data_IF_931497321196
#
_entry.id   IF_931497321196
#
_cell.length_a   1.000
_cell.length_b   1.000
_cell.length_c   1.000
_cell.angle_alpha   90.00
_cell.angle_beta   90.00
_cell.angle_gamma   90.00
#
_symmetry.space_group_name_H-M   'P 1'
#
loop_
_entity.id
_entity.type
_entity.pdbx_description
1 polymer ?
#
# COMPACT_ATOMS: atom_id res chain seq x y z
N UNK A 1 19.67 5.33 -1.09
CA UNK A 1 18.52 5.46 0.15
C UNK A 1 18.66 5.54 0.75
N UNK A 2 17.38 6.43 1.35
CA UNK A 2 16.91 7.29 2.50
C UNK A 2 16.96 6.35 4.02
N UNK A 3 17.65 6.36 4.50
CA UNK A 3 17.13 5.62 6.13
C UNK A 3 16.87 6.32 6.97
N UNK A 4 15.64 6.13 7.60
CA UNK A 4 14.75 6.97 8.87
C UNK A 4 14.56 5.94 9.89
N UNK A 5 14.57 7.10 10.86
CA UNK A 5 14.48 6.57 12.35
C UNK A 5 12.79 6.25 12.67
N UNK A 6 12.24 4.73 12.66
CA UNK A 6 10.94 4.65 12.97
C UNK A 6 10.95 3.93 14.43
N UNK A 7 9.68 4.74 14.60
CA UNK A 7 8.96 3.58 16.19
C UNK A 7 8.20 2.78 15.47
N UNK A 8 8.56 1.30 16.06
CA UNK A 8 7.96 0.01 14.81
C UNK A 8 7.88 -0.39 16.30
N UNK A 9 6.15 -0.85 16.64
CA UNK A 9 6.09 -1.35 17.93
C UNK A 9 6.87 -0.80 19.46
N UNK A 10 6.90 0.36 19.62
CA UNK A 10 7.70 0.72 20.52
C UNK A 10 9.35 0.76 20.94
N UNK A 11 9.20 0.17 19.20
CA UNK A 11 10.55 -0.03 19.49
C UNK A 11 11.36 1.36 18.35
N UNK A 12 12.44 2.05 18.50
CA UNK A 12 13.32 2.65 17.85
C UNK A 12 13.84 1.95 17.04
N UNK A 13 13.33 1.98 15.16
CA UNK A 13 14.21 1.23 14.26
C UNK A 13 14.82 2.25 13.17
N UNK A 14 16.07 2.13 12.73
CA UNK A 14 16.54 2.67 11.46
C UNK A 14 16.09 1.46 9.86
N UNK A 15 15.22 2.42 9.36
CA UNK A 15 14.95 1.18 8.31
C UNK A 15 15.34 1.91 6.77
N UNK A 16 15.49 1.84 5.60
CA UNK A 16 15.23 2.08 4.56
C UNK A 16 13.38 2.29 4.28
N UNK A 17 13.55 3.55 3.66
CA UNK A 17 12.56 3.91 3.15
C UNK A 17 12.44 4.24 1.44
N UNK A 18 11.54 3.14 0.71
CA UNK A 18 11.10 3.67 -0.37
C UNK A 18 10.16 3.97 -0.90
N UNK A 19 9.92 4.99 -1.74
CA UNK A 19 8.54 5.56 -2.60
C UNK A 19 8.08 5.17 -3.75
N UNK A 20 7.13 4.48 -3.97
CA UNK A 20 6.41 4.05 -5.55
C UNK A 20 5.27 4.59 -6.20
N UNK A 21 5.42 5.47 -6.61
CA UNK A 21 4.49 6.51 -7.33
C UNK A 21 4.58 6.60 -8.88
N UNK A 22 5.54 5.84 -9.63
CA UNK A 22 5.49 6.19 -10.87
C UNK A 22 5.80 5.27 -11.40
N UNK A 23 5.33 3.52 -11.12
CA UNK A 23 4.86 2.88 -11.45
C UNK A 23 3.41 1.82 -10.83
N UNK A 24 2.56 2.16 -11.86
CA UNK A 24 1.39 2.12 -11.50
C UNK A 24 0.72 0.97 -11.47
N UNK A 25 1.72 -0.20 -11.72
CA UNK A 25 1.34 -1.76 -11.77
C UNK A 25 2.21 -1.97 -10.56
N UNK A 26 2.97 -1.35 -9.53
CA UNK A 26 3.99 -1.82 -8.27
C UNK A 26 2.55 -1.29 -7.37
N UNK A 27 1.99 0.35 -7.87
CA UNK A 27 1.46 0.47 -6.45
C UNK A 27 -0.30 0.05 -6.78
N UNK A 28 -0.37 -1.09 -7.95
CA UNK A 28 -1.54 -1.59 -8.21
C UNK A 28 -1.33 -3.04 -7.28
N UNK A 29 -0.96 -3.42 -7.65
CA UNK A 29 -0.22 -4.71 -6.90
C UNK A 29 0.08 -5.07 -5.15
N UNK A 30 0.59 -3.62 -4.80
CA UNK A 30 0.61 -3.25 -3.49
C UNK A 30 -0.85 -2.75 -2.83
N UNK A 31 -1.76 -1.91 -3.49
CA UNK A 31 -3.11 -1.35 -2.88
C UNK A 31 -4.47 -2.98 -3.22
N UNK A 32 -3.66 -4.20 -4.18
CA UNK A 32 -4.92 -4.89 -4.19
C UNK A 32 -4.54 -6.00 -2.47
N UNK A 33 -2.76 -5.75 -2.12
CA UNK A 33 -3.16 -6.56 -0.79
C UNK A 33 -3.14 -6.64 0.16
N UNK A 34 -3.51 -4.75 -0.08
CA UNK A 34 -3.52 -3.75 0.93
C UNK A 34 -5.11 -4.02 1.40
N UNK A 35 -6.04 -3.96 0.34
CA UNK A 35 -7.81 -3.97 0.16
C UNK A 35 -8.19 -4.93 0.31
N UNK A 36 -7.41 -6.45 -0.56
CA UNK A 36 -8.31 -7.47 0.16
C UNK A 36 -8.84 -8.02 1.00
N UNK A 37 -10.05 -8.41 1.14
CA UNK A 37 -10.80 -8.89 2.70
C UNK A 37 -11.20 -7.92 3.36
N UNK A 38 -10.55 -6.38 3.16
CA UNK A 38 -10.19 -5.15 3.84
C UNK A 38 -10.90 -4.21 3.58
N UNK A 39 -12.65 -4.03 4.51
CA UNK A 39 -13.35 -3.05 3.37
C UNK A 39 -12.73 -1.62 4.03
N UNK A 40 -12.19 -1.82 5.37
CA UNK A 40 -11.41 -0.10 5.87
C UNK A 40 -10.71 0.34 4.60
N UNK A 41 -9.54 -0.46 4.73
CA UNK A 41 -8.67 0.45 3.73
C UNK A 41 -9.13 0.47 2.60
N UNK A 42 -9.83 -0.50 1.85
CA UNK A 42 -10.43 -0.26 0.55
C UNK A 42 -11.18 0.86 0.27
N UNK A 43 -12.14 1.69 1.32
CA UNK A 43 -12.71 2.79 1.08
C UNK A 43 -11.99 3.66 1.07
N UNK A 44 -10.95 4.12 2.23
CA UNK A 44 -9.92 5.00 2.11
C UNK A 44 -9.13 5.03 0.70
N UNK A 45 -9.36 3.83 -0.19
CA UNK A 45 -8.23 3.55 -1.38
C UNK A 45 -8.85 4.48 -2.19
N UNK A 46 -10.50 4.20 -2.47
CA UNK A 46 -11.73 4.73 -3.20
C UNK A 46 -11.41 3.18 -3.80
N UNK A 47 -11.78 1.74 -3.70
CA UNK A 47 -11.96 0.58 -3.99
C UNK A 47 -13.28 0.04 -3.81
N UNK A 48 -14.01 -0.08 -4.55
CA UNK A 48 -15.33 -1.42 -3.83
C UNK A 48 -14.43 -2.49 -3.91
N UNK A 49 -15.09 -3.32 -2.72
CA UNK A 49 -14.80 -4.67 -2.76
C UNK A 49 -16.17 -5.51 -3.87
N UNK A 50 -15.70 -6.26 -4.37
CA UNK A 50 -16.53 -7.59 -4.44
C UNK A 50 -17.64 -8.28 -3.28
N UNK A 51 -17.93 -9.31 -3.64
CA UNK A 51 -18.97 -9.97 -2.82
C UNK A 51 -17.99 -11.17 -2.08
N UNK A 52 -17.06 -11.90 -3.19
CA UNK A 52 -15.46 -12.49 -2.77
C UNK A 52 -14.65 -11.82 -2.07
N UNK A 53 -14.38 -10.18 -2.01
CA UNK A 53 -13.67 -9.49 -0.79
C UNK A 53 -12.81 -9.29 -1.67
N UNK A 54 -12.85 -9.72 -3.16
CA UNK A 54 -11.52 -9.02 -4.07
C UNK A 54 -11.81 -7.68 -4.94
N UNK A 55 -11.39 -6.75 -4.76
CA UNK A 55 -11.27 -5.21 -5.09
C UNK A 55 -11.89 -5.43 -6.64
N UNK A 56 -12.80 -4.70 -7.09
CA UNK A 56 -12.98 -4.01 -8.33
C UNK A 56 -11.79 -3.78 -9.41
N UNK A 57 -11.62 -4.18 -10.37
CA UNK A 57 -9.97 -4.34 -11.29
C UNK A 57 -10.13 -2.74 -11.97
N UNK A 58 -11.26 -2.06 -12.32
CA UNK A 58 -11.25 -0.42 -12.90
C UNK A 58 -11.13 0.12 -11.59
N UNK A 59 -11.96 -0.30 -10.58
CA UNK A 59 -11.31 0.97 -9.40
C UNK A 59 -9.93 0.64 -9.38
N UNK A 60 -9.66 -0.26 -8.76
CA UNK A 60 -8.37 -0.51 -7.82
C UNK A 60 -7.23 0.14 -8.98
N UNK A 61 -7.44 -0.10 -10.67
CA UNK A 61 -6.12 0.57 -12.11
C UNK A 61 -6.57 1.71 -11.44
N UNK A 62 -7.39 2.56 -11.50
CA UNK A 62 -7.92 3.91 -10.91
C UNK A 62 -7.58 4.70 -9.71
N UNK A 63 -7.23 4.05 -8.50
CA UNK A 63 -6.47 4.25 -7.61
C UNK A 63 -5.01 4.39 -7.67
N UNK A 64 -4.35 3.38 -8.10
CA UNK A 64 -3.01 3.22 -8.38
C UNK A 64 -2.58 4.13 -9.22
N UNK A 65 -2.61 5.19 -9.72
CA UNK A 65 -2.78 6.38 -10.05
C UNK A 65 -2.87 7.36 -9.19
N UNK A 66 -3.50 7.42 -8.24
CA UNK A 66 -3.75 8.58 -7.59
C UNK A 66 -3.11 7.80 -6.12
N UNK A 67 -2.65 7.18 -6.04
CA UNK A 67 -1.96 6.80 -4.36
C UNK A 67 -0.67 6.88 -4.74
N UNK A 68 0.18 6.77 -3.33
CA UNK A 68 1.39 6.07 -3.49
C UNK A 68 1.97 5.55 -2.24
N UNK A 69 2.77 4.50 -2.50
CA UNK A 69 3.35 3.10 -2.15
C UNK A 69 3.94 3.59 -0.70
N UNK A 70 4.32 3.54 0.08
CA UNK A 70 5.72 3.40 1.50
C UNK A 70 5.64 2.51 1.30
N UNK A 71 6.72 2.13 1.18
CA UNK A 71 7.75 0.68 2.08
C UNK A 71 8.57 0.92 2.69
N UNK A 72 8.69 0.20 3.86
CA UNK A 72 9.94 -0.01 4.82
C UNK A 72 10.81 -1.62 4.53
N UNK A 73 11.46 -1.37 4.42
CA UNK A 73 12.90 -2.90 4.60
C UNK A 73 13.21 -2.83 5.83
N UNK A 74 12.76 -3.54 6.83
CA UNK A 74 13.32 -4.08 7.86
C UNK A 74 14.50 -5.13 7.58
N UNK A 75 15.71 -4.64 7.68
CA UNK A 75 16.77 -5.51 7.92
C UNK A 75 17.10 -5.99 9.26
N UNK A 76 16.52 -7.38 9.50
CA UNK A 76 16.32 -8.32 10.76
C UNK A 76 18.25 -8.62 10.64
#
# INVERSE_FOLDING_TARGET
MHNVDIWLKGKLTNTEINLEYLDDAKVEAALCDLVTNNPIDAFFAKVKLNKDGSPDPMELQAAAKLHTVLKFSLHT
#
